data_IF_600430858999
#
_entry.id   IF_600430858999
#
_cell.length_a   1.000
_cell.length_b   1.000
_cell.length_c   1.000
_cell.angle_alpha   90.00
_cell.angle_beta   90.00
_cell.angle_gamma   90.00
#
_symmetry.space_group_name_H-M   'P 1'
#
loop_
_entity.id
_entity.type
_entity.pdbx_description
1 polymer ?
#
# COMPACT_ATOMS: atom_id res chain seq x y z
N UNK A 1 46.89 -1.59 -15.15
CA UNK A 1 46.90 -0.22 -15.69
C UNK A 1 47.83 -0.66 -17.73
N UNK A 2 46.98 -0.76 -18.91
CA UNK A 2 48.03 0.12 -19.44
C UNK A 2 48.70 1.13 -19.66
N UNK A 3 50.01 0.51 -20.41
CA UNK A 3 50.82 1.96 -20.45
C UNK A 3 50.65 2.98 -21.28
N UNK A 4 51.64 4.20 -21.37
CA UNK A 4 51.05 5.18 -22.50
C UNK A 4 51.23 4.91 -23.41
N UNK A 5 50.20 4.89 -24.30
CA UNK A 5 51.05 4.41 -25.98
C UNK A 5 49.91 3.71 -26.34
N UNK A 6 48.94 3.23 -25.79
CA UNK A 6 48.03 2.20 -26.58
C UNK A 6 46.96 2.79 -27.43
N UNK A 7 46.76 3.04 -28.55
CA UNK A 7 45.95 3.01 -29.30
C UNK A 7 44.49 2.15 -29.24
N UNK A 8 43.64 2.72 -28.71
CA UNK A 8 42.35 2.39 -28.01
C UNK A 8 41.34 2.36 -29.11
N UNK A 9 41.76 0.97 -29.81
CA UNK A 9 40.67 0.27 -30.87
C UNK A 9 39.08 0.88 -30.05
N UNK A 10 38.58 1.43 -30.52
CA UNK A 10 37.15 1.28 -30.99
C UNK A 10 36.14 -0.09 -31.16
N UNK A 11 35.62 -0.82 -29.55
CA UNK A 11 34.97 -1.93 -30.48
C UNK A 11 33.61 -0.95 -30.28
N UNK A 12 33.37 -0.96 -31.55
CA UNK A 12 31.96 -1.08 -32.33
C UNK A 12 31.42 -2.28 -31.55
N UNK A 13 30.27 -2.48 -31.03
CA UNK A 13 29.25 -3.59 -30.21
C UNK A 13 28.32 -3.42 -31.51
N UNK A 14 27.94 -4.52 -31.46
CA UNK A 14 26.59 -4.41 -32.21
C UNK A 14 25.40 -4.09 -31.06
N UNK A 15 25.16 -2.50 -31.00
CA UNK A 15 24.03 -2.33 -30.14
C UNK A 15 22.78 -3.17 -30.28
N UNK A 16 22.40 -4.26 -29.24
CA UNK A 16 21.00 -5.22 -29.27
C UNK A 16 19.74 -4.31 -28.73
N UNK A 17 19.24 -4.02 -30.08
CA UNK A 17 18.06 -3.19 -29.85
C UNK A 17 16.44 -4.26 -28.88
N UNK A 18 16.54 -3.90 -27.78
CA UNK A 18 14.73 -4.45 -27.60
C UNK A 18 13.66 -4.11 -27.64
N UNK A 19 12.89 -5.00 -28.45
CA UNK A 19 11.41 -4.59 -28.73
C UNK A 19 10.79 -3.94 -27.69
N UNK A 20 9.85 -2.49 -27.88
CA UNK A 20 9.32 -2.12 -26.91
C UNK A 20 7.95 -2.65 -27.01
N UNK A 21 7.48 -2.67 -25.34
CA UNK A 21 6.18 -3.28 -25.10
C UNK A 21 5.37 -3.16 -25.82
N UNK A 22 4.19 -3.91 -26.37
CA UNK A 22 3.00 -3.68 -26.55
C UNK A 22 2.07 -3.12 -25.84
N UNK A 23 1.33 -2.70 -26.13
CA UNK A 23 0.26 -1.79 -25.33
C UNK A 23 -1.58 -1.69 -26.02
N UNK A 24 -1.21 -2.69 -27.35
CA UNK A 24 -2.97 -2.78 -27.90
C UNK A 24 -3.76 -3.01 -27.00
N UNK A 25 -3.80 -3.58 -26.45
CA UNK A 25 -4.69 -4.12 -25.18
C UNK A 25 -5.25 -4.01 -24.28
N UNK A 26 -5.23 -2.91 -24.00
CA UNK A 26 -5.29 -1.30 -22.81
C UNK A 26 -6.40 -0.18 -23.67
N UNK A 27 -7.50 -0.80 -22.85
CA UNK A 27 -8.29 0.14 -22.97
C UNK A 27 -8.23 1.54 -22.11
N UNK A 28 -8.54 2.80 -22.52
CA UNK A 28 -8.20 3.56 -21.39
C UNK A 28 -10.01 4.20 -21.28
N UNK A 29 -10.34 4.47 -20.52
CA UNK A 29 -11.64 4.88 -20.04
C UNK A 29 -12.12 6.45 -20.24
N UNK A 30 -13.28 6.65 -20.77
CA UNK A 30 -13.68 8.06 -20.84
C UNK A 30 -13.04 8.97 -20.29
N UNK A 31 -13.16 8.83 -18.34
CA UNK A 31 -12.84 9.64 -17.22
C UNK A 31 -11.41 9.18 -16.56
N UNK A 32 -10.61 9.05 -17.35
CA UNK A 32 -8.95 8.98 -17.08
C UNK A 32 -8.77 9.32 -15.42
N UNK A 33 -8.76 10.51 -14.85
CA UNK A 33 -8.22 10.76 -13.85
C UNK A 33 -9.64 10.17 -12.12
N UNK A 34 -8.51 10.47 -11.42
CA UNK A 34 -8.97 10.17 -10.00
C UNK A 34 -10.45 10.96 -9.71
N UNK A 35 -11.40 10.40 -9.89
CA UNK A 35 -12.87 11.16 -9.07
C UNK A 35 -12.72 11.67 -7.93
N UNK A 36 -13.57 12.66 -7.51
CA UNK A 36 -13.07 13.79 -6.50
C UNK A 36 -14.14 12.86 -5.60
N UNK A 37 -13.37 12.96 -4.47
CA UNK A 37 -13.99 12.23 -3.12
C UNK A 37 -14.42 13.28 -1.80
N UNK A 38 -15.57 12.74 -1.44
CA UNK A 38 -16.39 14.34 -0.61
C UNK A 38 -15.65 13.41 0.95
N UNK A 39 -15.34 14.70 1.50
CA UNK A 39 -15.32 14.94 2.94
C UNK A 39 -15.93 14.11 4.28
N UNK A 40 -17.27 13.82 3.59
CA UNK A 40 -18.93 13.54 4.47
C UNK A 40 -19.52 12.67 3.08
N UNK A 41 -19.82 11.09 3.74
CA UNK A 41 -21.14 10.55 3.32
C UNK A 41 -22.06 11.71 3.08
N UNK A 42 -22.67 11.30 2.04
CA UNK A 42 -23.90 11.81 1.39
C UNK A 42 -25.11 11.56 3.19
N UNK A 43 -25.08 10.65 3.38
CA UNK A 43 -26.21 10.89 4.52
C UNK A 43 -24.85 10.62 5.88
N UNK A 44 -24.54 11.59 6.76
CA UNK A 44 -24.10 11.88 7.57
C UNK A 44 -24.67 10.97 9.04
N UNK A 45 -23.56 9.94 9.25
CA UNK A 45 -23.56 9.59 10.51
C UNK A 45 -24.19 10.07 11.78
N UNK A 46 -25.46 9.66 12.40
CA UNK A 46 -25.94 10.32 13.77
C UNK A 46 -25.28 9.35 15.06
N UNK A 47 -24.71 7.75 14.79
CA UNK A 47 -24.77 7.35 15.74
C UNK A 47 -22.73 6.98 15.67
N UNK A 48 -22.55 7.27 16.95
CA UNK A 48 -21.37 7.41 17.35
C UNK A 48 -20.80 6.21 17.55
N UNK A 49 -19.83 5.84 16.37
CA UNK A 49 -19.11 4.51 16.58
C UNK A 49 -17.85 4.35 17.49
N UNK A 50 -17.50 3.12 18.30
CA UNK A 50 -16.11 3.27 18.97
C UNK A 50 -14.98 2.95 17.74
N UNK A 51 -13.91 3.78 18.37
CA UNK A 51 -12.86 3.68 17.20
C UNK A 51 -12.25 2.52 16.46
N UNK A 52 -12.83 1.32 17.18
CA UNK A 52 -12.32 -0.12 16.69
C UNK A 52 -10.93 -0.09 15.80
N UNK A 53 -9.75 -0.29 16.55
CA UNK A 53 -8.33 -0.34 16.35
C UNK A 53 -8.28 -2.14 15.37
N UNK A 54 -9.24 -2.81 15.54
CA UNK A 54 -8.57 -4.13 14.75
C UNK A 54 -8.99 -3.91 12.65
N UNK A 55 -9.57 -2.82 12.97
CA UNK A 55 -9.82 -2.22 11.23
C UNK A 55 -8.03 -1.73 10.64
N UNK A 56 -7.47 -1.73 11.46
CA UNK A 56 -6.19 -1.00 10.71
C UNK A 56 -4.76 -2.50 11.21
N UNK A 57 -5.15 -3.22 12.47
CA UNK A 57 -4.37 -4.14 12.44
C UNK A 57 -4.49 -5.86 11.42
N UNK A 58 -3.52 -5.89 11.23
CA UNK A 58 -2.77 -7.62 10.61
C UNK A 58 -3.24 -7.16 8.64
N UNK A 59 -3.33 -8.31 7.98
CA UNK A 59 -3.45 -8.60 6.64
C UNK A 59 -4.55 -7.70 6.56
N UNK A 60 -4.73 -7.24 4.82
CA UNK A 60 -5.91 -6.68 4.38
C UNK A 60 -6.54 -8.04 3.66
N UNK A 61 -7.55 -8.37 3.49
CA UNK A 61 -8.32 -9.36 2.99
C UNK A 61 -9.25 -8.74 1.45
N UNK A 62 -8.52 -7.87 1.27
CA UNK A 62 -9.92 -7.00 0.49
C UNK A 62 -8.94 -6.15 -0.23
N UNK A 63 -8.89 -5.81 -1.85
CA UNK A 63 -8.01 -4.75 -2.24
C UNK A 63 -6.66 -5.17 -2.37
N UNK A 64 -6.47 -6.57 -2.52
CA UNK A 64 -4.77 -6.94 -2.64
C UNK A 64 -4.13 -7.33 -3.96
N UNK A 65 -5.24 -7.28 -4.89
CA UNK A 65 -4.60 -8.03 -6.00
C UNK A 65 -5.17 -6.65 -7.11
N UNK A 66 -4.38 -6.71 -8.49
CA UNK A 66 -4.79 -5.79 -9.34
C UNK A 66 -5.95 -5.98 -10.20
N UNK A 67 -7.03 -4.96 -10.52
CA UNK A 67 -8.39 -5.03 -11.51
C UNK A 67 -8.24 -4.70 -12.50
N UNK A 68 -7.98 -3.74 -13.03
CA UNK A 68 -8.09 -2.60 -14.08
C UNK A 68 -6.56 -2.08 -14.64
N UNK A 69 -5.70 -1.80 -13.32
CA UNK A 69 -4.05 -1.39 -13.79
C UNK A 69 -3.47 -2.13 -13.82
N UNK A 70 -2.42 -1.54 -14.00
CA UNK A 70 -1.15 -2.48 -14.18
C UNK A 70 0.03 -1.76 -12.76
N UNK A 71 -0.11 -0.70 -12.25
CA UNK A 71 0.67 -0.17 -11.63
C UNK A 71 -0.19 0.28 -10.42
N UNK A 72 0.50 0.63 -9.14
CA UNK A 72 -0.27 0.66 -7.88
C UNK A 72 1.02 1.48 -6.94
N UNK A 73 -0.47 1.61 -5.65
CA UNK A 73 0.58 1.94 -4.36
C UNK A 73 -0.27 0.98 -3.11
N UNK A 74 1.06 0.23 -3.11
CA UNK A 74 0.70 -1.08 -2.02
C UNK A 74 1.14 -0.17 -0.99
N UNK A 75 0.26 -0.38 0.66
CA UNK A 75 0.38 0.09 1.67
C UNK A 75 1.19 -1.17 2.57
N UNK A 76 2.41 -1.03 3.11
CA UNK A 76 3.05 -2.36 3.97
C UNK A 76 2.75 -1.75 5.38
N UNK A 77 1.41 -1.08 5.79
CA UNK A 77 1.29 -0.73 6.89
C UNK A 77 0.01 -0.46 7.12
N UNK A 78 -0.74 -0.23 8.23
CA UNK A 78 -1.57 -0.14 8.33
C UNK A 78 -1.81 1.21 8.83
N UNK A 79 -3.36 2.30 8.85
CA UNK A 79 -3.77 3.40 8.76
C UNK A 79 -4.87 3.41 8.31
N UNK A 80 -4.81 5.21 8.77
CA UNK A 80 -6.74 6.14 8.47
C UNK A 80 -6.31 7.24 7.35
N UNK A 81 -6.79 6.73 6.29
CA UNK A 81 -7.09 7.65 5.49
C UNK A 81 -7.94 9.43 5.95
N UNK A 82 -7.22 10.01 5.94
CA UNK A 82 -8.09 11.40 6.07
C UNK A 82 -7.95 12.16 4.76
N UNK A 83 -9.71 13.05 4.73
CA UNK A 83 -9.75 13.51 3.30
C UNK A 83 -8.84 14.43 2.69
N UNK A 84 -7.73 14.96 3.64
CA UNK A 84 -6.71 15.58 2.81
C UNK A 84 -5.70 14.75 2.32
N UNK A 85 -6.00 13.69 2.41
CA UNK A 85 -5.04 12.40 1.91
C UNK A 85 -5.59 12.60 0.65
N UNK A 86 -6.85 12.04 0.68
CA UNK A 86 -7.00 11.76 -1.19
C UNK A 86 -7.13 12.65 -1.65
N UNK A 87 -7.22 14.49 -1.19
CA UNK A 87 -6.78 15.30 -1.75
C UNK A 87 -5.42 15.47 -2.46
N UNK A 88 -4.39 15.22 -1.96
CA UNK A 88 -3.18 15.50 -1.61
C UNK A 88 -2.89 14.02 -2.91
N UNK A 89 -3.35 12.80 -2.80
CA UNK A 89 -3.33 11.68 -3.40
C UNK A 89 -3.86 12.46 -4.91
N UNK A 90 -4.94 12.49 -5.01
CA UNK A 90 -5.62 13.12 -6.28
C UNK A 90 -5.19 14.34 -6.93
N UNK A 91 -4.87 15.00 -6.31
CA UNK A 91 -4.10 16.59 -6.85
C UNK A 91 -2.29 15.94 -7.39
N UNK A 92 -1.62 15.61 -6.99
CA UNK A 92 -0.50 14.81 -7.21
C UNK A 92 -0.39 13.90 -7.93
N UNK A 93 -1.21 13.05 -8.37
CA UNK A 93 -1.64 11.85 -9.64
C UNK A 93 -2.12 12.74 -11.00
N UNK A 94 -2.97 14.18 -10.60
CA UNK A 94 -3.96 14.68 -11.79
C UNK A 94 -2.88 15.63 -11.99
N UNK A 95 -1.73 16.08 -11.83
CA UNK A 95 -0.69 17.05 -12.32
C UNK A 95 0.40 16.20 -13.08
N UNK A 96 0.98 15.19 -12.80
CA UNK A 96 1.71 14.24 -13.34
C UNK A 96 1.15 13.22 -14.19
N UNK A 97 -0.01 12.81 -14.49
CA UNK A 97 -0.48 11.94 -15.33
C UNK A 97 -0.82 12.78 -16.15
N UNK A 98 -0.82 11.88 -17.56
CA UNK A 98 -1.13 12.10 -19.56
C UNK A 98 -2.26 11.38 -19.44
N UNK A 99 -3.69 12.01 -18.84
CA UNK A 99 -4.98 11.95 -19.64
C UNK A 99 -5.26 10.87 -20.83
N UNK A 100 -4.17 11.18 -21.63
CA UNK A 100 -4.55 10.35 -22.78
C UNK A 100 -3.68 9.11 -22.96
N UNK A 101 -2.93 8.87 -22.57
CA UNK A 101 -1.96 7.31 -22.43
C UNK A 101 -2.33 6.89 -20.98
N UNK A 102 -3.32 7.46 -20.16
CA UNK A 102 -2.63 6.85 -18.53
C UNK A 102 -4.33 7.31 -17.91
N UNK A 103 -4.92 6.44 -17.25
CA UNK A 103 -5.97 6.13 -16.24
C UNK A 103 -5.41 5.94 -14.65
N UNK A 104 -6.44 6.31 -13.50
CA UNK A 104 -6.13 6.20 -12.48
C UNK A 104 -7.72 6.04 -11.73
N UNK A 105 -7.66 4.75 -10.35
CA UNK A 105 -9.03 4.04 -10.51
C UNK A 105 -8.22 4.09 -8.62
N UNK A 106 -9.34 4.68 -7.57
CA UNK A 106 -9.51 4.63 -6.50
C UNK A 106 -9.75 3.39 -6.09
N UNK A 107 -8.60 2.56 -5.39
CA UNK A 107 -9.37 1.51 -4.77
C UNK A 107 -9.76 1.01 -2.99
N UNK A 108 -9.34 2.14 -2.43
CA UNK A 108 -10.01 2.58 -1.19
C UNK A 108 -11.46 3.54 -1.55
N UNK A 109 -12.56 3.07 -0.79
CA UNK A 109 -13.41 3.65 -0.47
C UNK A 109 -13.66 5.08 0.35
N UNK A 110 -14.39 5.99 -0.17
CA UNK A 110 -14.39 6.86 0.30
C UNK A 110 -14.46 7.52 2.13
N UNK A 111 -14.10 8.24 2.66
CA UNK A 111 -14.10 8.04 4.20
C UNK A 111 -15.42 7.92 4.99
N UNK A 112 -15.79 6.74 5.60
CA UNK A 112 -16.32 6.43 6.41
C UNK A 112 -16.98 5.88 7.39
N UNK A 113 -16.15 6.08 8.06
CA UNK A 113 -15.32 5.78 9.63
C UNK A 113 -15.63 7.35 10.69
N UNK A 114 -16.28 7.55 11.49
CA UNK A 114 -16.47 8.23 11.84
C UNK A 114 -15.64 8.74 13.60
N UNK A 115 -14.92 9.44 13.17
CA UNK A 115 -13.71 10.18 14.41
C UNK A 115 -14.66 10.82 15.62
N UNK A 116 -14.99 11.16 16.75
CA UNK A 116 -15.28 11.71 17.96
C UNK A 116 -14.21 12.28 18.34
N UNK A 117 -13.85 13.65 18.70
CA UNK A 117 -13.51 15.00 19.19
C UNK A 117 -14.11 15.55 20.26
N UNK A 118 -13.62 15.71 21.48
CA UNK A 118 -13.95 16.58 22.72
C UNK A 118 -13.28 17.82 21.97
N UNK A 119 -14.11 19.08 22.63
CA UNK A 119 -13.33 19.90 22.31
C UNK A 119 -12.01 20.31 23.48
N UNK A 120 -11.49 21.14 23.00
CA UNK A 120 -9.96 21.30 23.76
C UNK A 120 -10.43 22.33 25.00
N UNK A 121 -9.70 22.02 25.89
CA UNK A 121 -9.64 22.42 27.39
C UNK A 121 -11.43 21.90 28.44
N UNK A 122 -11.65 20.63 27.91
CA UNK A 122 -12.67 19.90 28.53
C UNK A 122 -11.79 18.73 29.85
N UNK A 123 -12.26 18.80 30.96
CA UNK A 123 -11.80 17.59 31.76
C UNK A 123 -12.33 16.53 31.48
N UNK A 124 -11.66 15.63 31.57
CA UNK A 124 -11.77 13.69 31.47
C UNK A 124 -13.56 13.69 32.33
N UNK A 125 -14.51 12.55 31.05
CA UNK A 125 -15.37 12.54 31.99
C UNK A 125 -16.68 13.21 30.80
N UNK A 126 -17.96 13.25 31.18
CA UNK A 126 -19.12 13.86 30.59
C UNK A 126 -19.38 13.46 29.15
N UNK A 127 -19.22 12.19 29.06
CA UNK A 127 -19.89 11.40 27.92
C UNK A 127 -18.75 11.55 26.73
N UNK A 128 -19.05 10.93 25.35
CA UNK A 128 -18.60 10.94 24.18
C UNK A 128 -18.61 12.54 23.17
N UNK A 129 -17.88 12.74 22.68
CA UNK A 129 -17.71 14.40 21.99
C UNK A 129 -18.70 14.08 20.40
N UNK A 130 -19.08 15.29 19.95
CA UNK A 130 -19.62 14.96 18.71
C UNK A 130 -18.54 14.35 17.76
N UNK A 131 -18.90 13.74 16.49
CA UNK A 131 -18.21 13.56 15.26
C UNK A 131 -17.50 14.86 14.59
N UNK A 132 -16.26 14.29 14.39
CA UNK A 132 -15.29 15.96 13.90
C UNK A 132 -14.78 15.44 12.35
N UNK A 133 -14.82 14.30 12.06
CA UNK A 133 -14.26 13.80 10.91
C UNK A 133 -14.78 12.02 10.40
N UNK A 134 -14.89 11.83 9.01
CA UNK A 134 -14.32 10.80 8.52
C UNK A 134 -13.28 10.14 8.21
N UNK A 135 -12.78 8.96 8.33
CA UNK A 135 -12.04 8.48 7.63
C UNK A 135 -12.01 7.01 6.91
N UNK A 136 -11.13 6.73 6.24
CA UNK A 136 -10.57 4.96 5.93
C UNK A 136 -9.72 4.44 6.52
N UNK A 137 -10.21 3.35 7.38
CA UNK A 137 -9.08 2.12 7.45
C UNK A 137 -8.87 1.61 6.11
N UNK A 138 -6.91 1.42 6.16
CA UNK A 138 -6.53 1.13 5.74
C UNK A 138 -5.42 -0.56 6.43
N UNK A 139 -5.56 -1.32 5.72
CA UNK A 139 -4.40 -2.73 6.27
C UNK A 139 -3.20 -2.77 5.46
N UNK A 140 -2.11 -3.41 6.04
CA UNK A 140 -1.38 -4.48 5.17
C UNK A 140 -1.37 -4.77 3.97
N UNK A 141 -1.28 -4.59 2.87
CA UNK A 141 -1.43 -5.30 1.49
C UNK A 141 -2.37 -5.05 0.75
N UNK A 142 -3.11 -3.72 1.20
CA UNK A 142 -3.71 -3.02 0.40
C UNK A 142 -3.42 -2.28 -0.61
N UNK A 143 -4.19 -2.19 -1.77
CA UNK A 143 -3.69 -1.05 -2.30
C UNK A 143 -4.45 -0.20 -3.04
N UNK A 144 -3.79 1.09 -2.55
CA UNK A 144 -4.77 2.50 -2.29
C UNK A 144 -5.10 3.09 -3.29
N UNK A 145 -4.53 2.96 -4.68
CA UNK A 145 -4.63 3.39 -6.06
C UNK A 145 -4.14 2.56 -6.89
N UNK A 146 -5.05 2.55 -7.72
CA UNK A 146 -4.40 1.47 -9.51
C UNK A 146 -4.21 2.61 -10.36
N UNK A 147 -3.05 2.54 -11.30
CA UNK A 147 -2.89 3.14 -12.13
C UNK A 147 -2.49 2.11 -13.52
N UNK A 148 -3.32 2.44 -14.68
CA UNK A 148 -3.12 1.74 -16.03
C UNK A 148 -2.84 2.21 -17.14
N UNK A 149 -2.55 1.87 -18.40
CA UNK A 149 -2.47 2.88 -19.46
C UNK A 149 -1.33 2.17 -20.11
N UNK A 150 -0.82 3.32 -21.41
CA UNK A 150 0.23 2.73 -22.29
C UNK A 150 1.85 3.60 -21.61
N UNK A 151 1.77 2.81 -20.79
CA UNK A 151 3.24 3.70 -19.52
C UNK A 151 4.22 2.29 -19.17
N UNK A 152 4.91 3.08 -19.02
CA UNK A 152 6.15 2.31 -18.46
C UNK A 152 6.19 2.21 -16.87
N UNK A 153 6.92 1.56 -15.84
CA UNK A 153 6.86 1.54 -14.50
C UNK A 153 8.08 2.86 -14.39
N UNK A 154 8.95 2.87 -14.94
CA UNK A 154 9.91 4.00 -14.71
C UNK A 154 9.53 5.39 -15.30
N UNK A 155 8.39 5.45 -15.68
CA UNK A 155 7.95 6.93 -15.29
C UNK A 155 6.68 7.14 -14.94
N UNK A 156 6.04 6.40 -14.37
CA UNK A 156 5.06 5.99 -13.00
C UNK A 156 5.60 5.80 -11.36
N UNK A 157 6.87 5.52 -11.39
CA UNK A 157 7.35 5.24 -10.33
C UNK A 157 7.36 6.12 -9.84
N UNK A 158 7.94 7.68 -10.04
CA UNK A 158 8.71 8.73 -9.59
C UNK A 158 7.27 9.10 -8.71
N UNK A 159 6.46 9.64 -9.46
CA UNK A 159 5.06 10.62 -9.04
C UNK A 159 4.19 9.50 -8.09
N UNK A 160 4.30 8.22 -7.96
CA UNK A 160 3.98 7.23 -7.32
C UNK A 160 4.45 7.22 -5.88
N UNK A 161 6.24 7.10 -6.26
CA UNK A 161 7.12 7.31 -4.90
C UNK A 161 6.88 8.51 -3.68
N UNK A 162 6.27 10.03 -4.78
CA UNK A 162 6.03 10.98 -3.73
C UNK A 162 4.79 10.71 -2.98
N UNK A 163 4.27 10.08 -3.56
CA UNK A 163 2.74 10.19 -3.29
C UNK A 163 3.15 9.11 -1.96
N UNK A 164 3.58 8.05 -2.09
CA UNK A 164 3.74 6.98 -0.93
C UNK A 164 4.40 7.68 0.06
N UNK A 165 5.26 8.51 0.02
CA UNK A 165 6.54 8.64 0.88
C UNK A 165 5.47 10.26 2.14
N UNK A 166 4.47 10.79 1.02
CA UNK A 166 3.48 11.51 1.91
C UNK A 166 2.26 10.98 2.90
N UNK A 167 1.86 9.56 2.77
CA UNK A 167 1.14 8.59 3.38
C UNK A 167 1.07 8.26 4.89
N UNK A 168 0.26 8.06 5.45
CA UNK A 168 0.22 8.15 6.93
C UNK A 168 1.10 6.51 7.64
N UNK A 169 1.54 6.34 6.31
CA UNK A 169 1.71 4.39 6.77
C UNK A 169 2.83 4.07 5.38
N UNK A 170 3.54 3.36 5.99
CA UNK A 170 5.07 2.80 4.80
C UNK A 170 4.25 2.06 3.30
N UNK A 171 4.23 2.69 2.56
CA UNK A 171 3.62 2.49 1.41
C UNK A 171 4.64 2.12 0.36
N UNK A 172 4.71 1.40 -1.08
CA UNK A 172 5.65 1.50 -2.06
C UNK A 172 5.19 1.72 -3.52
N UNK A 173 5.44 2.29 -4.20
CA UNK A 173 4.83 1.79 -5.28
C UNK A 173 5.72 0.45 -6.19
N UNK A 174 4.47 -0.65 -6.67
CA UNK A 174 4.28 -1.54 -7.55
C UNK A 174 3.92 -1.94 -8.65
N UNK A 175 4.46 -2.32 -9.86
CA UNK A 175 3.56 -3.46 -10.50
C UNK A 175 3.41 -4.34 -10.41
N UNK A 176 2.22 -4.89 -11.54
CA UNK A 176 1.40 -6.42 -11.26
C UNK A 176 2.39 -7.42 -11.36
N UNK A 177 3.48 -7.17 -11.80
CA UNK A 177 4.32 -8.35 -11.87
C UNK A 177 5.28 -8.36 -10.62
N UNK A 178 5.78 -7.18 -10.01
CA UNK A 178 6.62 -6.83 -9.21
C UNK A 178 5.90 -7.56 -7.50
N UNK A 179 4.71 -7.05 -7.85
CA UNK A 179 3.66 -8.20 -6.73
C UNK A 179 3.51 -9.24 -6.63
N UNK A 180 3.77 -10.46 -7.86
CA UNK A 180 3.69 -11.38 -7.69
C UNK A 180 5.41 -12.06 -7.74
N UNK A 181 6.20 -11.07 -8.34
CA UNK A 181 8.19 -11.33 -7.94
C UNK A 181 7.81 -11.52 -6.14
N UNK A 182 7.60 -10.00 -5.36
CA UNK A 182 7.53 -10.19 -4.03
C UNK A 182 7.06 -11.28 -3.36
N UNK A 183 6.26 -11.68 -3.70
CA UNK A 183 5.13 -13.31 -2.99
C UNK A 183 5.88 -14.60 -3.44
N UNK A 184 6.44 -14.52 -4.53
CA UNK A 184 7.31 -15.56 -4.81
C UNK A 184 8.53 -15.47 -4.21
N UNK A 185 9.61 -14.44 -3.33
CA UNK A 185 10.40 -14.35 -2.82
C UNK A 185 10.25 -14.29 -1.79
N UNK A 186 9.34 -14.29 -1.17
CA UNK A 186 8.50 -14.38 0.50
C UNK A 186 8.08 -15.77 0.60
N UNK A 187 7.59 -16.41 -0.19
CA UNK A 187 7.71 -17.81 -0.33
C UNK A 187 8.73 -18.66 -0.40
N UNK A 188 10.22 -18.26 -1.54
CA UNK A 188 10.68 -18.75 -1.16
C UNK A 188 11.95 -18.43 -0.29
N UNK A 189 11.62 -17.90 0.62
CA UNK A 189 12.62 -17.50 1.72
C UNK A 189 11.75 -18.16 2.98
N UNK A 190 10.63 -18.58 3.04
CA UNK A 190 9.92 -19.23 3.93
C UNK A 190 10.49 -20.64 3.63
N UNK A 191 10.37 -21.22 2.75
CA UNK A 191 10.82 -22.39 2.46
C UNK A 191 12.44 -22.92 2.10
N UNK A 192 13.10 -21.90 1.57
CA UNK A 192 14.71 -21.80 2.15
C UNK A 192 15.05 -21.35 3.62
N UNK A 193 13.84 -21.69 4.72
CA UNK A 193 14.46 -21.12 5.68
C UNK A 193 15.38 -22.52 6.78
N UNK A 194 16.77 -22.00 6.97
CA UNK A 194 17.63 -23.12 7.45
C UNK A 194 17.28 -23.23 9.26
N UNK A 195 16.72 -22.09 9.66
CA UNK A 195 16.16 -22.65 11.05
C UNK A 195 14.97 -23.07 11.36
N UNK A 196 15.25 -24.35 12.05
CA UNK A 196 13.70 -25.39 12.21
C UNK A 196 13.16 -24.96 13.27
N UNK A 197 13.01 -23.57 14.25
CA UNK A 197 12.39 -22.93 14.86
C UNK A 197 11.49 -22.08 14.01
N UNK A 198 10.62 -22.13 13.80
CA UNK A 198 10.08 -20.88 12.85
C UNK A 198 8.50 -20.22 14.13
N UNK A 199 8.38 -19.03 14.06
CA UNK A 199 7.83 -18.29 15.16
C UNK A 199 6.26 -19.06 15.10
N UNK A 200 5.95 -19.51 13.91
CA UNK A 200 4.15 -20.26 13.70
C UNK A 200 4.55 -21.70 14.39
N UNK A 201 5.38 -22.09 14.40
CA UNK A 201 5.58 -23.68 15.50
C UNK A 201 5.66 -23.46 16.91
N UNK A 202 6.28 -22.55 17.28
CA UNK A 202 6.76 -22.60 18.54
C UNK A 202 5.56 -21.83 18.95
N UNK A 203 4.71 -20.70 18.44
CA UNK A 203 3.27 -20.54 19.06
C UNK A 203 1.82 -21.63 19.08
N UNK A 204 2.47 -22.12 18.03
CA UNK A 204 0.91 -23.01 17.97
C UNK A 204 1.36 -24.50 18.48
N UNK A 205 2.43 -24.72 19.23
CA UNK A 205 2.59 -25.79 19.90
C UNK A 205 2.77 -25.02 21.38
N UNK A 206 2.35 -24.08 21.75
CA UNK A 206 2.58 -23.56 22.86
C UNK A 206 3.97 -23.79 23.59
N UNK A 207 4.97 -23.63 23.17
CA UNK A 207 6.33 -24.11 23.53
C UNK A 207 6.77 -23.03 24.73
N UNK A 208 7.43 -23.53 25.85
CA UNK A 208 8.02 -22.89 26.82
C UNK A 208 6.53 -21.84 27.73
N UNK A 209 5.73 -22.00 27.39
CA UNK A 209 4.40 -21.08 27.64
C UNK A 209 3.78 -20.02 27.27
N UNK A 210 4.93 -19.65 26.18
CA UNK A 210 4.97 -18.83 25.59
C UNK A 210 3.27 -17.69 25.12
N UNK A 211 2.25 -18.97 24.77
CA UNK A 211 0.59 -17.90 24.82
C UNK A 211 0.23 -17.73 25.76
N UNK A 212 1.36 -17.18 26.81
CA UNK A 212 0.70 -16.33 28.20
C UNK A 212 1.55 -14.73 27.78
N UNK A 213 2.56 -14.72 26.96
CA UNK A 213 2.91 -13.68 26.67
C UNK A 213 2.59 -12.92 25.35
N UNK A 214 2.11 -13.91 24.21
CA UNK A 214 1.44 -13.46 22.90
C UNK A 214 -0.06 -13.74 22.95
N UNK A 215 -0.78 -12.11 21.83
CA UNK A 215 -1.70 -12.22 21.72
C UNK A 215 -2.40 -12.92 20.98
N UNK A 216 -3.40 -13.77 21.33
CA UNK A 216 -4.24 -14.44 20.41
C UNK A 216 -4.97 -14.45 18.33
N UNK A 217 -4.03 -13.30 18.48
CA UNK A 217 -4.25 -12.54 17.35
C UNK A 217 -2.70 -13.40 16.14
N UNK A 218 -2.00 -13.75 17.02
CA UNK A 218 -0.23 -13.64 17.09
C UNK A 218 -0.02 -15.15 15.91
N UNK A 219 -1.11 -16.34 16.21
CA UNK A 219 -1.35 -17.92 15.89
C UNK A 219 -1.80 -17.48 14.06
N UNK A 220 -2.60 -16.13 13.96
CA UNK A 220 -3.37 -16.08 12.57
C UNK A 220 -2.04 -15.09 12.24
N UNK A 221 -1.42 -13.98 12.23
CA UNK A 221 -1.24 -13.20 12.01
C UNK A 221 0.74 -13.86 12.02
N UNK A 222 1.45 -15.07 12.72
CA UNK A 222 2.79 -15.48 12.18
C UNK A 222 3.65 -14.62 12.71
N UNK A 223 3.38 -13.50 13.63
CA UNK A 223 4.62 -12.69 14.08
C UNK A 223 4.70 -11.98 12.75
N UNK A 224 4.50 -12.04 11.92
CA UNK A 224 4.46 -10.58 10.65
C UNK A 224 3.96 -9.60 10.79
N UNK A 225 3.10 -8.96 11.84
CA UNK A 225 2.52 -7.74 12.14
C UNK A 225 2.81 -7.27 13.56
N UNK A 226 2.85 -6.26 13.92
CA UNK A 226 2.94 -5.90 15.13
C UNK A 226 2.01 -4.60 14.76
N UNK A 227 1.15 -4.62 15.93
CA UNK A 227 0.11 -3.77 15.74
C UNK A 227 -0.39 -2.86 14.61
N UNK A 228 0.06 -2.07 13.70
CA UNK A 228 -0.06 -2.07 12.87
C UNK A 228 0.74 -1.52 11.96
N UNK A 229 2.20 -2.24 12.11
CA UNK A 229 3.40 -2.71 11.05
C UNK A 229 3.36 -3.47 10.68
N UNK A 230 3.77 -3.87 9.60
CA UNK A 230 4.37 -5.29 8.71
C UNK A 230 5.61 -5.58 8.75
N UNK A 231 6.20 -7.03 9.19
CA UNK A 231 7.87 -6.65 9.28
C UNK A 231 8.05 -7.45 8.16
N UNK A 232 8.61 -6.35 7.23
CA UNK A 232 8.91 -8.01 5.55
C UNK A 232 9.98 -8.73 5.73
N UNK A 233 10.71 -8.48 6.85
CA UNK A 233 11.74 -9.36 6.91
C UNK A 233 11.56 -10.57 7.73
N UNK A 234 10.38 -10.64 8.62
CA UNK A 234 10.07 -11.69 9.07
C UNK A 234 9.30 -12.96 8.69
N UNK A 235 10.15 -13.99 8.16
CA UNK A 235 9.41 -15.67 7.89
C UNK A 235 8.93 -16.84 8.66
#
# INVERSE_FOLDING_TARGET
PPGPGGVTVPRAGLKKYVIPPDYSGIVIPEKPKLKFVDKVPQVPKVKREPRNLRDIRGPSREATNFTKGQYGILAMGGGYLHWGHFEMIRLTIGRCMDPKNMFAIWRVPAPYKPLTKKSLGHRMGGGKGPIDRYVTAVKSGRLVVELGGRCEFEEVKPFLLQVARKLPFHAIPISRAGLQEMRREEEERKLNNQNPWTFERVVTANMLGMRRYLSPYDLHLKGRHWGKFFLKDRV
#
